data_IF_617366246473
#
_entry.id   IF_617366246473
#
_cell.length_a   1.000
_cell.length_b   1.000
_cell.length_c   1.000
_cell.angle_alpha   90.00
_cell.angle_beta   90.00
_cell.angle_gamma   90.00
#
_symmetry.space_group_name_H-M   'P 1'
#
loop_
_entity.id
_entity.type
_entity.pdbx_description
1 polymer ?
#
# COMPACT_ATOMS: atom_id res chain seq x y z
N UNK A 1 -9.04 5.61 10.54
CA UNK A 1 -7.81 5.86 9.83
C UNK A 1 -6.47 5.62 10.68
N UNK A 2 -6.04 5.79 12.41
CA UNK A 2 -5.02 5.57 12.85
C UNK A 2 -4.59 3.99 12.69
N UNK A 3 -5.16 3.06 12.53
CA UNK A 3 -4.29 1.46 11.66
C UNK A 3 -3.28 1.72 10.64
N UNK A 4 -4.07 2.37 10.08
CA UNK A 4 -3.54 2.44 8.86
C UNK A 4 -2.41 3.68 8.70
N UNK A 5 -2.08 4.41 9.45
CA UNK A 5 -0.81 5.61 9.80
C UNK A 5 0.06 4.75 10.39
N UNK A 6 -0.42 4.37 11.32
CA UNK A 6 0.33 3.56 12.37
C UNK A 6 1.49 2.35 11.48
N UNK A 7 0.44 1.50 10.69
CA UNK A 7 0.96 0.42 9.46
C UNK A 7 2.00 1.44 8.85
N UNK A 8 1.82 2.30 8.51
CA UNK A 8 2.62 3.27 6.81
C UNK A 8 4.28 3.74 7.49
N UNK A 9 3.55 3.98 9.00
CA UNK A 9 5.05 4.25 10.00
C UNK A 9 5.84 3.14 10.24
N UNK A 10 5.16 2.43 10.71
CA UNK A 10 6.03 0.99 11.32
C UNK A 10 6.71 0.37 9.94
N UNK A 11 6.14 0.52 9.00
CA UNK A 11 6.68 -0.65 7.84
C UNK A 11 7.27 0.45 6.99
N UNK A 12 7.70 1.85 7.52
CA UNK A 12 8.51 2.59 6.43
C UNK A 12 7.94 2.79 5.41
N UNK A 13 6.55 2.94 4.97
CA UNK A 13 6.21 2.74 3.35
C UNK A 13 5.00 4.34 3.23
N UNK A 14 4.89 4.52 2.35
CA UNK A 14 4.35 5.86 1.73
C UNK A 14 3.20 5.08 1.09
N UNK A 15 1.91 5.32 2.46
CA UNK A 15 0.44 4.92 2.11
C UNK A 15 -1.07 6.03 1.73
N UNK A 16 -1.35 6.33 0.64
CA UNK A 16 -2.21 6.72 0.60
C UNK A 16 -3.88 5.78 0.27
N UNK A 17 -4.54 5.84 0.99
CA UNK A 17 -6.11 5.55 0.74
C UNK A 17 -7.15 6.50 1.02
N UNK A 18 -7.79 6.54 -0.04
CA UNK A 18 -8.96 7.34 -0.38
C UNK A 18 -10.27 6.73 -0.78
N UNK A 19 -11.58 6.43 0.06
CA UNK A 19 -12.72 6.15 -0.04
C UNK A 19 -13.44 6.86 -0.74
N UNK A 20 -13.60 6.89 -2.51
CA UNK A 20 -13.95 7.67 -3.44
C UNK A 20 -15.68 8.34 -3.20
N UNK A 21 -16.29 7.08 -2.36
CA UNK A 21 -17.87 7.29 -2.01
C UNK A 21 -18.02 5.59 -1.28
N UNK A 22 -19.14 5.95 -1.09
CA UNK A 22 -19.94 5.06 -0.20
C UNK A 22 -21.20 5.79 0.99
N UNK A 23 -22.27 4.84 1.01
CA UNK A 23 -22.90 5.59 2.74
C UNK A 23 -22.92 4.54 3.71
N UNK A 24 -22.57 3.24 3.82
CA UNK A 24 -22.08 2.24 4.47
C UNK A 24 -20.59 2.06 5.15
N UNK A 25 -20.07 2.17 6.50
CA UNK A 25 -19.16 2.49 6.74
C UNK A 25 -18.36 0.96 6.82
N UNK A 26 -18.99 -0.23 7.05
CA UNK A 26 -18.48 -1.36 7.05
C UNK A 26 -18.10 -1.71 5.71
N UNK A 27 -18.96 -1.18 4.34
CA UNK A 27 -18.38 -1.33 3.24
C UNK A 27 -17.02 -0.57 3.00
N UNK A 28 -17.28 0.74 3.22
CA UNK A 28 -16.33 1.60 3.09
C UNK A 28 -14.56 1.34 3.48
N UNK A 29 -14.84 0.90 4.70
CA UNK A 29 -13.40 0.17 5.66
C UNK A 29 -13.21 -1.44 4.94
N UNK A 30 -13.84 -1.69 4.41
CA UNK A 30 -13.81 -2.90 3.98
C UNK A 30 -12.99 -2.88 2.60
N UNK A 31 -13.36 -2.02 1.87
CA UNK A 31 -13.26 -1.73 0.57
C UNK A 31 -11.74 -1.00 0.51
N UNK A 32 -11.71 -0.23 1.28
CA UNK A 32 -10.32 0.13 1.93
C UNK A 32 -9.35 -0.81 2.20
N UNK A 33 -9.62 -1.75 2.75
CA UNK A 33 -8.67 -2.73 3.50
C UNK A 33 -8.51 -3.59 2.03
N UNK A 34 -9.38 -3.87 1.57
CA UNK A 34 -9.02 -4.47 0.38
C UNK A 34 -8.14 -4.16 -0.64
N UNK A 35 -8.58 -2.83 -1.21
CA UNK A 35 -7.59 -2.02 -2.03
C UNK A 35 -6.44 -1.56 -1.53
N UNK A 36 -5.46 -2.00 -0.35
CA UNK A 36 -4.83 -1.86 0.50
C UNK A 36 -3.82 -3.07 0.47
N UNK A 37 -4.75 -4.33 0.56
CA UNK A 37 -4.15 -5.52 0.19
C UNK A 37 -4.09 -5.66 -0.99
N UNK A 38 -4.38 -5.27 -2.24
CA UNK A 38 -3.76 -5.28 -3.79
C UNK A 38 -2.55 -4.93 -3.80
N UNK A 39 -2.76 -3.55 -3.55
CA UNK A 39 -1.80 -2.33 -3.70
C UNK A 39 -0.49 -3.46 -3.09
N UNK A 40 -0.64 -3.67 -1.95
CA UNK A 40 0.68 -4.10 -1.13
C UNK A 40 0.92 -5.43 -1.58
N UNK A 41 0.05 -6.22 -2.15
CA UNK A 41 0.29 -7.61 -3.22
C UNK A 41 1.28 -6.67 -4.57
N UNK A 42 1.15 -6.51 -4.88
CA UNK A 42 1.64 -5.71 -6.09
C UNK A 42 3.01 -5.29 -6.37
N UNK A 43 2.86 -4.15 -5.24
CA UNK A 43 4.20 -3.75 -4.53
C UNK A 43 5.48 -4.25 -3.81
N UNK A 44 4.99 -5.25 -3.46
CA UNK A 44 6.15 -6.81 -2.86
C UNK A 44 5.92 -7.46 -3.92
N UNK A 45 5.48 -7.50 -4.83
CA UNK A 45 5.97 -8.71 -5.82
C UNK A 45 6.86 -8.82 -6.46
N UNK A 46 7.85 -10.11 -6.62
CA UNK A 46 9.28 -10.02 -7.18
C UNK A 46 8.72 -9.61 -8.82
N UNK A 47 9.66 -8.63 -8.94
CA UNK A 47 9.98 -8.08 -10.37
C UNK A 47 11.27 -9.23 -11.06
N UNK A 48 10.84 -10.34 -12.00
CA UNK A 48 12.12 -10.87 -12.40
C UNK A 48 13.11 -9.98 -13.29
N UNK A 49 12.79 -9.01 -13.84
CA UNK A 49 13.40 -8.25 -15.04
C UNK A 49 14.35 -6.94 -14.09
N UNK A 50 13.93 -7.15 -12.67
CA UNK A 50 14.55 -5.97 -11.61
C UNK A 50 14.93 -6.80 -10.96
N UNK A 51 15.78 -8.15 -10.52
CA UNK A 51 16.12 -9.11 -9.49
C UNK A 51 17.77 -8.39 -8.91
N UNK A 52 18.58 -7.79 -9.86
CA UNK A 52 19.84 -7.01 -9.93
C UNK A 52 19.73 -5.99 -9.63
N UNK A 53 18.55 -4.97 -9.76
CA UNK A 53 18.67 -3.79 -9.04
C UNK A 53 17.81 -2.85 -8.45
N UNK A 54 18.56 -2.10 -7.36
CA UNK A 54 17.46 -1.33 -6.70
C UNK A 54 16.92 -0.44 -7.35
N UNK A 55 14.91 -0.35 -7.30
CA UNK A 55 14.27 0.51 -8.50
C UNK A 55 14.21 2.23 -7.56
N UNK A 56 15.11 2.59 -7.70
CA UNK A 56 15.74 3.90 -6.99
C UNK A 56 17.04 4.26 -7.91
N UNK A 57 16.97 5.56 -8.11
CA UNK A 57 17.75 6.31 -8.85
C UNK A 57 19.00 6.97 -8.10
N UNK A 58 18.62 6.86 -6.56
CA UNK A 58 19.94 7.03 -5.49
C UNK A 58 20.60 5.81 -5.34
N UNK A 59 19.98 4.63 -5.91
CA UNK A 59 20.68 2.99 -5.32
C UNK A 59 20.33 2.86 -3.96
N UNK A 60 19.46 3.76 -3.56
CA UNK A 60 19.04 3.22 -2.04
C UNK A 60 17.44 3.29 -1.96
N UNK A 61 16.95 3.10 -0.75
CA UNK A 61 15.46 3.15 -0.66
C UNK A 61 14.84 3.04 0.92
#
# INVERSE_FOLDING_TARGET
EHFFRSLAQSSKSNIHLTTLYGSNDHHKVEAATKALALALKDACSIEPRRLSTIPSTKGEL
#
